data_IF_237213843363
#
_entry.id   IF_237213843363
#
_cell.length_a   1.000
_cell.length_b   1.000
_cell.length_c   1.000
_cell.angle_alpha   90.00
_cell.angle_beta   90.00
_cell.angle_gamma   90.00
#
_symmetry.space_group_name_H-M   'P 1'
#
loop_
_entity.id
_entity.type
_entity.pdbx_description
1 polymer ?
#
# COMPACT_ATOMS: atom_id res chain seq x y z
N UNK A 1 9.47 -19.67 15.31
CA UNK A 1 10.05 -19.47 14.12
C UNK A 1 9.34 -20.71 12.67
N UNK A 2 8.43 -20.13 12.02
CA UNK A 2 7.84 -20.65 11.17
C UNK A 2 9.02 -21.90 10.18
N UNK A 3 8.11 -22.90 10.46
CA UNK A 3 8.80 -24.11 9.76
C UNK A 3 9.14 -23.47 8.01
N UNK A 4 8.69 -22.40 7.81
CA UNK A 4 8.84 -22.01 6.03
C UNK A 4 9.88 -21.91 5.79
N UNK A 5 10.17 -20.59 7.10
CA UNK A 5 12.10 -19.93 6.74
C UNK A 5 13.03 -20.57 6.97
N UNK A 6 12.96 -22.04 8.10
CA UNK A 6 13.89 -22.28 8.48
C UNK A 6 14.25 -23.49 7.49
N UNK A 7 13.56 -23.92 6.92
CA UNK A 7 13.29 -24.85 5.83
C UNK A 7 14.31 -24.23 4.83
N UNK A 8 13.85 -23.04 4.30
CA UNK A 8 14.96 -22.37 3.17
C UNK A 8 16.47 -22.51 3.35
N UNK A 9 16.45 -22.47 1.93
CA UNK A 9 18.46 -23.06 1.37
C UNK A 9 19.39 -21.54 2.39
N UNK A 10 18.20 -21.03 1.76
CA UNK A 10 19.17 -19.33 1.82
C UNK A 10 18.73 -19.07 3.42
N UNK A 11 18.46 -19.52 4.32
CA UNK A 11 18.48 -19.43 5.64
C UNK A 11 19.18 -20.08 6.36
N UNK A 12 19.62 -21.26 5.84
CA UNK A 12 20.62 -21.97 6.40
C UNK A 12 22.23 -21.59 6.02
N UNK A 13 22.29 -20.35 4.82
CA UNK A 13 23.19 -20.14 4.51
C UNK A 13 23.48 -18.74 5.13
N UNK A 14 22.54 -18.27 5.74
CA UNK A 14 22.82 -16.98 6.73
C UNK A 14 22.81 -17.60 8.24
N UNK A 15 22.16 -18.78 8.42
CA UNK A 15 22.71 -19.09 9.83
C UNK A 15 24.04 -19.58 9.64
N UNK A 16 24.67 -20.40 8.84
CA UNK A 16 26.14 -20.62 8.99
C UNK A 16 27.00 -19.44 8.61
N UNK A 17 26.84 -18.64 7.82
CA UNK A 17 27.18 -17.29 8.01
C UNK A 17 27.18 -16.07 9.33
N UNK A 18 26.26 -16.33 10.21
CA UNK A 18 25.93 -15.92 11.36
C UNK A 18 26.57 -16.68 12.19
N UNK A 19 26.86 -17.79 12.40
CA UNK A 19 27.56 -18.79 13.26
C UNK A 19 29.06 -18.85 13.41
N UNK A 20 30.05 -18.42 11.90
CA UNK A 20 31.10 -18.02 11.00
C UNK A 20 31.75 -16.56 11.59
N UNK A 21 30.50 -15.40 11.71
CA UNK A 21 30.52 -14.17 11.89
C UNK A 21 31.36 -13.35 10.80
N UNK A 22 31.08 -14.00 9.80
CA UNK A 22 31.24 -13.45 8.32
C UNK A 22 30.51 -12.38 8.21
N UNK A 23 30.32 -11.29 8.20
CA UNK A 23 30.04 -10.13 7.98
C UNK A 23 29.86 -9.86 6.51
N UNK A 24 30.55 -9.84 5.33
CA UNK A 24 30.34 -9.52 4.22
C UNK A 24 29.25 -10.96 4.04
N UNK A 25 29.14 -12.01 4.08
CA UNK A 25 28.16 -12.89 4.06
C UNK A 25 26.64 -12.71 4.78
N UNK A 26 26.98 -12.30 6.07
CA UNK A 26 25.85 -12.56 6.15
C UNK A 26 24.70 -11.19 5.92
N UNK A 27 25.45 -9.59 5.59
CA UNK A 27 24.51 -9.11 4.89
C UNK A 27 24.10 -9.95 3.58
N UNK A 28 24.86 -10.11 2.68
CA UNK A 28 24.56 -10.99 1.49
C UNK A 28 23.07 -11.92 2.07
N UNK A 29 23.42 -13.18 2.33
CA UNK A 29 22.60 -14.04 2.91
C UNK A 29 21.14 -13.25 3.50
N UNK A 30 21.34 -12.77 4.10
CA UNK A 30 20.43 -11.62 4.59
C UNK A 30 19.40 -10.70 3.50
N UNK A 31 19.80 -10.39 2.47
CA UNK A 31 19.25 -9.44 1.48
C UNK A 31 18.93 -10.80 0.61
N UNK A 32 19.53 -12.32 0.30
CA UNK A 32 19.19 -13.33 -0.08
C UNK A 32 17.73 -13.60 0.27
N UNK A 33 17.73 -14.43 1.82
CA UNK A 33 16.85 -14.34 2.28
C UNK A 33 15.45 -13.69 2.34
N UNK A 34 15.55 -12.60 2.37
CA UNK A 34 14.69 -10.80 2.35
C UNK A 34 13.82 -11.32 1.20
N UNK A 35 14.53 -10.99 -0.18
CA UNK A 35 14.65 -11.17 -1.56
C UNK A 35 13.54 -12.52 -1.90
N UNK A 36 14.08 -13.64 -1.66
CA UNK A 36 13.37 -15.41 -1.46
C UNK A 36 11.96 -15.67 -1.06
N UNK A 37 11.85 -14.28 0.43
CA UNK A 37 10.45 -14.82 0.96
C UNK A 37 9.49 -13.69 0.38
N UNK A 38 10.46 -12.46 -0.25
CA UNK A 38 9.72 -11.51 -0.79
C UNK A 38 9.01 -10.28 0.17
N UNK A 39 10.26 -9.90 1.26
CA UNK A 39 10.08 -9.34 2.10
C UNK A 39 10.08 -7.52 2.07
N UNK A 40 8.83 -6.90 2.51
CA UNK A 40 9.51 -5.22 2.55
C UNK A 40 10.14 -4.72 3.04
N UNK A 41 10.48 -4.64 4.28
CA UNK A 41 11.42 -4.39 5.08
C UNK A 41 12.49 -5.27 5.63
N UNK A 42 13.45 -5.20 5.44
CA UNK A 42 14.11 -5.59 6.46
C UNK A 42 15.02 -4.94 7.45
N UNK A 43 14.85 -5.39 9.34
CA UNK A 43 15.00 -4.56 10.16
C UNK A 43 16.45 -5.24 11.16
N UNK A 44 17.13 -3.65 11.47
CA UNK A 44 18.78 -4.53 12.12
C UNK A 44 18.41 -3.90 13.12
N UNK A 45 17.66 -4.58 14.03
CA UNK A 45 17.48 -4.04 15.86
C UNK A 45 18.65 -4.12 16.55
N UNK A 46 19.77 -3.63 17.22
CA UNK A 46 20.70 -3.93 18.52
C UNK A 46 19.86 -3.39 19.82
N UNK A 47 19.50 -5.01 20.59
CA UNK A 47 19.30 -4.86 22.00
C UNK A 47 20.73 -5.28 22.80
N UNK A 48 20.52 -4.93 24.01
CA UNK A 48 21.38 -5.38 25.36
C UNK A 48 22.46 -6.62 25.00
N UNK A 49 22.03 -7.86 24.68
CA UNK A 49 22.25 -8.98 25.24
C UNK A 49 22.38 -9.57 23.03
N UNK A 50 21.83 -8.83 22.48
CA UNK A 50 22.10 -9.43 21.01
C UNK A 50 21.25 -8.82 20.45
N UNK A 51 21.36 -9.05 18.99
CA UNK A 51 20.89 -7.73 17.62
C UNK A 51 20.29 -9.16 16.89
N UNK A 52 18.79 -8.24 17.14
CA UNK A 52 17.82 -8.86 16.26
C UNK A 52 17.65 -8.45 14.44
N UNK A 53 18.02 -9.78 13.20
CA UNK A 53 17.52 -9.15 12.47
C UNK A 53 16.07 -9.88 11.99
N UNK A 54 15.12 -8.89 11.80
CA UNK A 54 13.51 -9.02 11.48
C UNK A 54 12.96 -8.59 10.20
N UNK A 55 11.99 -9.33 9.54
CA UNK A 55 11.62 -8.99 8.53
C UNK A 55 10.10 -9.21 8.38
N UNK A 56 10.14 -8.14 7.64
CA UNK A 56 8.68 -7.06 7.43
C UNK A 56 8.01 -8.42 6.13
N UNK A 57 7.09 -9.01 6.41
CA UNK A 57 6.29 -10.37 5.30
C UNK A 57 5.12 -10.13 5.58
N UNK A 58 4.06 -9.43 4.83
CA UNK A 58 2.86 -8.97 4.51
C UNK A 58 2.42 -8.44 5.30
N UNK A 59 3.03 -7.19 5.52
CA UNK A 59 3.06 -6.41 6.73
C UNK A 59 3.04 -6.43 8.34
N UNK A 60 3.24 -7.78 8.44
CA UNK A 60 3.71 -8.34 9.84
C UNK A 60 5.03 -8.32 10.51
N UNK A 61 6.09 -8.15 11.45
CA UNK A 61 6.80 -8.35 11.97
C UNK A 61 7.85 -9.95 12.39
N UNK A 62 8.60 -10.31 11.61
CA UNK A 62 8.92 -11.23 12.33
C UNK A 62 10.66 -11.53 12.71
N UNK A 63 10.66 -12.39 13.66
CA UNK A 63 12.31 -12.42 14.25
C UNK A 63 12.53 -13.33 13.60
N UNK A 64 13.81 -12.98 12.82
CA UNK A 64 14.58 -14.12 11.67
C UNK A 64 15.55 -15.11 12.40
N UNK A 65 16.66 -14.36 13.03
CA UNK A 65 18.01 -14.80 13.37
C UNK A 65 18.07 -13.63 14.14
N UNK A 66 19.33 -13.65 15.50
CA UNK A 66 19.87 -12.76 15.95
C UNK A 66 21.44 -13.46 15.97
N UNK A 67 21.90 -12.12 16.57
CA UNK A 67 23.64 -12.09 16.56
C UNK A 67 24.39 -11.37 17.40
N UNK A 68 25.84 -11.61 17.78
CA UNK A 68 26.40 -11.07 19.23
C UNK A 68 26.82 -9.63 19.10
N UNK A 69 26.10 -8.91 20.11
CA UNK A 69 26.68 -7.48 19.71
C UNK A 69 27.67 -6.98 19.13
N UNK A 70 28.80 -8.09 19.78
CA UNK A 70 30.40 -7.35 18.88
C UNK A 70 30.32 -7.35 17.58
N UNK A 71 29.15 -8.47 16.99
CA UNK A 71 29.74 -7.54 15.38
C UNK A 71 29.08 -6.64 14.71
N UNK A 72 27.90 -6.43 15.13
CA UNK A 72 26.76 -5.03 14.96
C UNK A 72 28.00 -3.73 14.60
N UNK A 73 28.82 -3.44 14.87
CA UNK A 73 29.49 -2.73 14.10
C UNK A 73 30.14 -2.50 12.86
N UNK A 74 30.28 -3.48 12.91
CA UNK A 74 30.97 -4.23 11.18
C UNK A 74 29.89 -4.26 10.27
N UNK A 75 28.98 -4.65 10.55
CA UNK A 75 27.52 -5.23 9.86
C UNK A 75 26.97 -3.49 9.64
N UNK A 76 26.83 -2.48 10.47
CA UNK A 76 26.58 -1.12 10.49
C UNK A 76 27.52 -0.44 9.55
N UNK A 77 28.90 -0.82 9.19
CA UNK A 77 29.65 0.06 8.49
C UNK A 77 29.60 -1.01 7.26
N UNK A 78 29.27 -2.18 7.13
CA UNK A 78 29.37 -2.81 5.78
C UNK A 78 27.78 -2.41 5.05
N UNK A 79 26.88 -2.18 5.65
CA UNK A 79 25.61 -1.97 4.91
C UNK A 79 25.89 0.21 4.69
N UNK A 80 26.71 0.52 5.50
CA UNK A 80 26.72 1.99 5.25
C UNK A 80 27.95 2.15 3.72
N UNK A 81 28.89 1.27 3.27
CA UNK A 81 29.61 1.24 2.52
C UNK A 81 28.70 0.65 1.53
N UNK A 82 27.60 -0.45 0.94
CA UNK A 82 27.03 -0.68 0.33
C UNK A 82 26.15 0.70 -0.20
N UNK A 83 25.89 1.70 0.64
CA UNK A 83 24.49 2.91 0.91
C UNK A 83 25.67 3.74 0.58
N UNK A 84 26.44 4.39 0.14
CA UNK A 84 27.44 5.26 0.38
C UNK A 84 27.01 6.65 1.30
N UNK A 85 26.92 5.82 2.66
CA UNK A 85 26.80 6.26 3.76
C UNK A 85 27.98 6.88 4.81
N UNK A 86 28.24 7.11 5.74
CA UNK A 86 29.49 7.65 6.17
C UNK A 86 29.64 6.62 7.61
N UNK A 87 30.59 6.08 7.40
CA UNK A 87 30.69 5.33 8.32
C UNK A 87 31.47 5.64 9.75
N UNK A 88 32.29 6.71 9.48
CA UNK A 88 32.83 7.46 10.97
C UNK A 88 31.60 8.23 11.38
N UNK A 89 30.66 8.71 10.81
CA UNK A 89 29.54 9.29 11.30
C UNK A 89 28.68 7.96 12.01
N UNK A 90 28.31 8.27 13.43
CA UNK A 90 27.32 7.00 14.18
C UNK A 90 26.17 7.78 14.83
N UNK A 91 26.15 9.35 15.17
CA UNK A 91 25.54 9.58 16.01
C UNK A 91 23.82 10.10 15.65
N UNK A 92 24.05 10.59 14.29
CA UNK A 92 23.08 11.24 13.66
C UNK A 92 22.40 10.35 12.48
N UNK A 93 21.17 10.72 12.31
CA UNK A 93 20.48 9.73 11.34
C UNK A 93 20.95 9.27 9.63
N UNK A 94 21.18 8.66 8.91
CA UNK A 94 21.54 8.61 7.54
C UNK A 94 20.61 7.99 7.16
N UNK A 95 20.27 8.33 5.53
CA UNK A 95 19.55 7.90 4.56
C UNK A 95 20.26 7.56 3.16
N UNK A 96 20.19 6.22 2.82
CA UNK A 96 21.12 6.25 1.45
C UNK A 96 20.33 5.54 0.86
N UNK A 97 20.56 4.94 -0.73
CA UNK A 97 20.42 4.28 -1.83
C UNK A 97 21.68 2.81 -2.39
N UNK A 98 21.28 1.89 -2.48
CA UNK A 98 21.81 1.26 -2.92
C UNK A 98 21.63 0.18 -3.95
N UNK A 99 21.99 -0.39 -5.17
CA UNK A 99 20.88 -1.07 -6.05
C UNK A 99 21.99 -2.23 -5.57
N UNK A 100 21.14 -3.71 -5.66
CA UNK A 100 21.99 -4.61 -4.98
C UNK A 100 21.70 -5.64 -6.30
N UNK A 101 22.44 -6.25 -7.15
CA UNK A 101 21.85 -7.59 -7.69
C UNK A 101 22.23 -9.17 -6.82
N UNK A 102 21.61 -9.68 -6.96
CA UNK A 102 21.91 -11.35 -6.45
C UNK A 102 22.15 -12.33 -7.12
N UNK A 103 22.92 -13.17 -6.47
CA UNK A 103 24.03 -14.24 -7.53
C UNK A 103 22.80 -14.99 -8.63
N UNK A 104 21.76 -14.89 -8.56
CA UNK A 104 21.24 -15.28 -9.39
C UNK A 104 20.41 -14.13 -10.59
N UNK A 105 20.78 -13.34 -10.32
CA UNK A 105 20.57 -11.93 -11.19
C UNK A 105 19.14 -11.24 -11.15
N UNK A 106 19.11 -10.74 -10.18
CA UNK A 106 17.83 -10.16 -9.55
C UNK A 106 18.31 -9.34 -8.80
N UNK A 107 18.01 -7.80 -9.92
CA UNK A 107 18.04 -6.51 -9.36
C UNK A 107 17.17 -6.06 -8.10
N UNK A 108 17.42 -5.43 -7.31
CA UNK A 108 16.86 -4.56 -6.29
C UNK A 108 17.43 -3.02 -5.84
N UNK A 109 16.30 -2.26 -5.36
CA UNK A 109 16.94 -1.11 -5.20
C UNK A 109 16.39 -1.50 -3.38
N UNK A 110 17.53 -0.39 -3.00
CA UNK A 110 17.35 -0.47 -1.59
C UNK A 110 17.54 0.94 -1.04
N UNK A 111 16.62 1.22 -0.09
CA UNK A 111 16.29 2.26 0.69
C UNK A 111 16.62 1.49 2.18
N UNK A 112 17.89 2.38 2.57
CA UNK A 112 18.85 2.41 3.50
C UNK A 112 18.80 3.46 4.67
N UNK A 113 18.06 3.34 6.28
CA UNK A 113 18.03 4.23 7.33
C UNK A 113 18.70 3.97 8.16
N UNK A 114 19.67 4.50 8.67
CA UNK A 114 20.18 4.34 9.46
C UNK A 114 19.95 4.61 11.01
N UNK A 115 19.69 4.62 12.20
CA UNK A 115 19.14 5.38 13.25
C UNK A 115 19.94 4.96 14.33
N UNK A 116 20.91 6.40 15.17
CA UNK A 116 21.69 6.42 16.45
C UNK A 116 20.35 5.49 17.10
N UNK A 117 20.51 4.77 18.03
CA UNK A 117 19.57 4.69 19.59
C UNK A 117 20.61 4.11 20.64
N UNK A 118 20.31 3.89 22.20
CA UNK A 118 20.89 3.72 23.02
C UNK A 118 21.79 2.32 23.07
N UNK A 119 21.38 1.59 22.04
CA UNK A 119 22.38 0.10 21.96
C UNK A 119 23.07 -0.12 20.71
N UNK A 120 23.74 1.12 19.93
CA UNK A 120 24.09 0.95 18.67
C UNK A 120 23.11 1.35 17.58
N UNK A 121 23.67 1.78 16.33
CA UNK A 121 22.70 1.92 15.05
C UNK A 121 21.59 1.09 14.85
N UNK A 122 20.55 1.51 15.03
CA UNK A 122 19.30 0.37 14.05
C UNK A 122 19.57 0.59 12.76
N UNK A 123 19.25 -0.40 11.70
CA UNK A 123 18.92 -0.17 10.39
C UNK A 123 17.68 -0.74 9.56
N UNK A 124 17.28 -0.02 9.09
CA UNK A 124 16.01 -0.56 8.11
C UNK A 124 16.73 -0.46 6.40
N UNK A 125 16.11 -1.45 6.09
CA UNK A 125 16.71 -1.48 4.26
C UNK A 125 14.97 -1.69 4.02
N UNK A 126 14.17 -0.85 3.27
CA UNK A 126 13.72 -0.94 2.08
C UNK A 126 13.85 -1.49 0.72
N UNK A 127 12.89 -2.73 0.73
CA UNK A 127 13.66 -3.16 -0.83
C UNK A 127 12.19 -3.34 -1.96
N UNK A 128 12.85 -2.50 -2.75
CA UNK A 128 12.05 -2.38 -3.88
C UNK A 128 12.21 -3.09 -5.15
N UNK A 129 11.21 -3.88 -5.67
CA UNK A 129 12.33 -5.02 -6.69
C UNK A 129 11.71 -4.38 -7.97
N UNK A 130 12.38 -4.12 -8.77
CA UNK A 130 12.74 -3.15 -9.93
C UNK A 130 11.82 -4.46 -10.75
N UNK A 131 11.97 -5.44 -10.68
CA UNK A 131 11.70 -6.63 -11.56
C UNK A 131 10.13 -6.94 -12.09
N UNK A 132 9.09 -5.81 -10.86
CA UNK A 132 7.82 -6.46 -11.04
C UNK A 132 7.50 -5.29 -12.29
N UNK A 133 6.47 -5.93 -12.86
CA UNK A 133 5.46 -5.19 -13.72
C UNK A 133 4.51 -4.78 -12.85
N UNK A 134 3.91 -3.44 -13.95
CA UNK A 134 2.29 -2.84 -13.01
C UNK A 134 1.60 -3.83 -13.40
N UNK A 135 0.76 -4.00 -12.12
CA UNK A 135 -0.21 -5.15 -12.45
C UNK A 135 -1.36 -4.19 -13.43
N UNK A 136 -2.25 -5.10 -14.15
CA UNK A 136 -3.42 -4.39 -15.22
C UNK A 136 -4.38 -4.53 -13.91
N UNK A 137 -5.23 -3.18 -14.37
CA UNK A 137 -6.48 -2.90 -13.10
C UNK A 137 -7.36 -4.10 -13.14
N UNK A 138 -7.25 -5.42 -14.38
CA UNK A 138 -8.16 -6.39 -13.47
C UNK A 138 -7.16 -7.38 -12.71
N UNK A 139 -5.74 -7.14 -12.85
CA UNK A 139 -5.33 -7.91 -11.96
C UNK A 139 -5.64 -7.52 -10.60
N UNK A 140 -5.83 -6.03 -10.05
CA UNK A 140 -5.77 -5.42 -8.85
C UNK A 140 -6.57 -6.17 -8.05
N UNK A 141 -7.48 -7.02 -8.18
CA UNK A 141 -8.14 -7.88 -6.97
C UNK A 141 -9.72 -7.43 -6.96
N UNK A 142 -9.64 -6.58 -7.79
CA UNK A 142 -10.98 -5.60 -7.69
C UNK A 142 -12.23 -6.57 -7.90
N UNK A 143 -13.38 -6.68 -7.23
CA UNK A 143 -14.35 -6.86 -7.61
C UNK A 143 -14.94 -6.46 -9.23
N UNK A 144 -15.41 -7.33 -9.72
CA UNK A 144 -16.73 -6.71 -11.15
C UNK A 144 -16.90 -5.67 -11.05
N UNK A 145 -18.08 -5.65 -9.96
CA UNK A 145 -18.68 -4.03 -9.47
C UNK A 145 -18.09 -3.09 -9.70
N UNK A 146 -16.89 -3.39 -8.75
CA UNK A 146 -16.17 -2.40 -7.99
C UNK A 146 -15.13 -2.12 -9.61
N UNK A 147 -14.54 -2.92 -10.13
CA UNK A 147 -13.59 -2.58 -11.79
C UNK A 147 -14.32 -1.81 -12.20
N UNK A 148 -15.73 -1.97 -12.49
CA UNK A 148 -16.82 -1.31 -13.53
C UNK A 148 -16.48 0.22 -12.99
N UNK A 149 -17.15 0.71 -11.79
CA UNK A 149 -16.94 2.09 -11.11
C UNK A 149 -15.77 2.53 -11.68
N UNK A 150 -14.61 1.83 -11.08
CA UNK A 150 -13.46 2.67 -11.24
C UNK A 150 -13.10 2.70 -12.73
N UNK A 151 -13.74 2.04 -13.63
CA UNK A 151 -13.47 2.32 -15.07
C UNK A 151 -14.49 3.59 -16.04
N UNK A 152 -15.64 3.22 -15.19
CA UNK A 152 -16.55 4.03 -15.40
C UNK A 152 -15.77 6.03 -15.18
N UNK A 153 -15.06 5.69 -13.60
CA UNK A 153 -14.25 7.44 -13.52
C UNK A 153 -13.34 7.50 -13.90
N UNK A 154 -12.77 6.73 -14.47
CA UNK A 154 -11.65 6.82 -15.70
C UNK A 154 -11.93 7.66 -16.88
N UNK A 155 -12.75 6.96 -17.33
CA UNK A 155 -13.52 8.07 -19.13
C UNK A 155 -13.84 9.02 -18.31
N UNK A 156 -13.44 9.29 -17.17
CA UNK A 156 -13.99 11.38 -17.31
C UNK A 156 -12.82 12.11 -17.58
N UNK A 157 -13.29 12.94 -18.91
CA UNK A 157 -12.52 13.88 -19.13
C UNK A 157 -11.32 14.55 -18.07
N UNK A 158 -12.31 15.24 -16.70
CA UNK A 158 -11.01 16.25 -16.14
C UNK A 158 -12.05 15.58 -15.09
N UNK A 159 -11.39 15.73 -13.88
CA UNK A 159 -11.76 15.88 -12.37
C UNK A 159 -10.40 15.65 -11.33
N UNK A 160 -11.01 15.04 -10.93
CA UNK A 160 -9.60 14.34 -9.47
C UNK A 160 -10.49 13.27 -9.25
N UNK A 161 -9.23 12.24 -9.27
CA UNK A 161 -9.79 10.89 -8.72
C UNK A 161 -8.22 10.55 -7.57
N UNK A 162 -8.65 10.39 -6.05
CA UNK A 162 -8.13 10.31 -4.94
C UNK A 162 -7.96 8.57 -4.74
N UNK A 163 -6.50 8.29 -4.25
CA UNK A 163 -6.77 7.15 -3.88
C UNK A 163 -6.45 7.38 -2.14
N UNK A 164 -6.69 6.36 -1.58
CA UNK A 164 -6.53 6.58 0.61
C UNK A 164 -6.57 5.65 1.17
N UNK A 165 -5.49 5.81 1.82
CA UNK A 165 -5.25 4.22 2.59
C UNK A 165 -3.92 4.48 3.52
N UNK A 166 -3.32 4.27 4.34
CA UNK A 166 -2.23 4.06 4.94
C UNK A 166 -0.88 3.82 4.31
N UNK A 167 0.13 4.10 5.05
CA UNK A 167 1.39 3.08 3.94
C UNK A 167 0.90 1.98 3.88
N UNK A 168 1.84 1.68 2.59
CA UNK A 168 1.80 -0.29 2.37
C UNK A 168 0.43 -0.59 1.66
N UNK A 169 -0.86 0.21 1.46
CA UNK A 169 -2.20 -0.30 1.26
C UNK A 169 -2.14 -0.56 -0.15
N UNK A 170 -1.34 -0.17 -1.07
CA UNK A 170 -1.33 -0.22 -2.69
C UNK A 170 -1.43 0.78 -2.93
N UNK A 171 -1.72 1.49 -2.81
CA UNK A 171 -2.42 3.17 -3.50
C UNK A 171 -1.71 3.45 -4.88
N UNK A 172 -0.45 3.58 -4.66
CA UNK A 172 0.69 3.81 -5.55
C UNK A 172 0.44 2.59 -6.60
N UNK A 173 0.39 1.08 -6.42
CA UNK A 173 0.10 0.25 -7.33
C UNK A 173 -1.17 0.24 -8.13
N UNK A 174 -2.21 0.65 -7.31
CA UNK A 174 -3.83 0.86 -8.03
C UNK A 174 -3.81 2.34 -9.01
N UNK A 175 -2.75 3.16 -8.68
CA UNK A 175 -2.80 4.71 -9.13
C UNK A 175 -2.20 4.29 -10.20
N UNK A 176 -0.90 3.80 -10.32
CA UNK A 176 0.11 3.32 -11.44
C UNK A 176 -0.90 2.58 -12.24
N UNK A 177 -1.28 1.56 -11.92
CA UNK A 177 -2.37 0.32 -13.17
C UNK A 177 -3.64 1.24 -13.55
N UNK A 178 -3.85 2.49 -13.06
CA UNK A 178 -5.16 3.38 -13.73
C UNK A 178 -4.55 4.33 -14.73
N UNK A 179 -3.27 4.98 -14.49
CA UNK A 179 -2.56 5.36 -15.41
C UNK A 179 -2.04 4.91 -16.59
N UNK A 180 -1.41 3.40 -15.96
CA UNK A 180 -1.03 2.91 -17.35
C UNK A 180 -2.29 2.13 -18.47
N UNK A 181 -3.66 2.10 -17.62
CA UNK A 181 -5.03 1.85 -18.62
C UNK A 181 -4.97 3.12 -19.54
N UNK A 182 -5.03 4.01 -19.26
CA UNK A 182 -5.05 5.27 -19.93
C UNK A 182 -3.80 5.82 -20.89
N UNK A 183 -2.65 5.33 -20.35
CA UNK A 183 -1.88 5.25 -21.62
C UNK A 183 -1.68 4.27 -22.76
N UNK A 184 -2.67 4.68 -23.39
CA UNK A 184 -2.79 4.79 -25.28
C UNK A 184 -2.33 5.38 -26.06
N UNK A 185 -1.69 5.99 -25.57
CA UNK A 185 -0.24 7.08 -26.50
C UNK A 185 -0.85 8.44 -27.08
N UNK A 186 -2.01 8.81 -26.78
CA UNK A 186 -2.86 9.55 -27.21
C UNK A 186 -2.81 10.96 -26.11
N UNK A 187 -2.89 10.61 -24.59
CA UNK A 187 -2.61 11.36 -23.31
C UNK A 187 -1.42 11.54 -23.27
N UNK A 188 -1.03 12.85 -22.87
CA UNK A 188 0.09 13.21 -22.60
C UNK A 188 0.04 13.43 -20.87
N UNK A 189 0.69 12.21 -20.44
CA UNK A 189 0.76 11.81 -18.81
C UNK A 189 1.87 12.31 -18.34
N UNK A 190 1.75 12.98 -17.39
CA UNK A 190 3.08 13.89 -16.28
C UNK A 190 2.86 13.39 -14.56
N UNK A 191 4.06 12.94 -14.32
CA UNK A 191 3.88 12.90 -12.88
C UNK A 191 4.44 13.64 -12.15
N UNK A 192 4.13 13.55 -10.67
CA UNK A 192 5.16 14.55 -9.85
C UNK A 192 5.19 13.29 -8.64
N UNK A 193 6.28 12.83 -8.06
CA UNK A 193 6.55 11.89 -7.21
C UNK A 193 7.72 12.12 -6.41
N UNK A 194 7.47 11.64 -5.28
CA UNK A 194 8.22 11.42 -3.78
C UNK A 194 8.94 10.11 -3.33
N UNK A 195 9.88 9.00 -3.83
CA UNK A 195 10.21 9.33 -5.18
C UNK A 195 9.41 8.50 -6.22
N UNK A 196 9.90 8.46 -7.59
CA UNK A 196 9.57 7.67 -8.55
C UNK A 196 9.75 6.36 -7.99
N UNK A 197 8.82 5.44 -8.29
CA UNK A 197 8.61 4.16 -7.83
C UNK A 197 8.96 3.16 -8.84
N UNK A 198 8.46 3.17 -9.83
CA UNK A 198 8.75 2.21 -11.06
C UNK A 198 8.52 3.17 -12.31
N UNK A 199 9.73 2.78 -13.17
CA UNK A 199 9.19 3.50 -14.17
C UNK A 199 8.14 3.52 -15.34
N UNK A 200 7.14 4.23 -15.89
CA UNK A 200 6.17 3.91 -16.65
C UNK A 200 6.41 4.40 -17.78
N UNK A 201 6.64 3.75 -19.00
CA UNK A 201 7.35 3.81 -20.32
C UNK A 201 6.18 4.99 -21.15
N UNK A 202 6.36 5.96 -21.75
CA UNK A 202 5.19 6.58 -22.48
C UNK A 202 4.79 7.77 -21.67
N UNK A 203 5.57 8.16 -20.27
CA UNK A 203 4.80 8.70 -19.48
C UNK A 203 5.63 9.96 -18.66
N UNK A 204 5.94 11.13 -18.29
CA UNK A 204 6.82 11.98 -18.11
C UNK A 204 6.83 12.13 -16.51
N UNK A 205 7.62 11.61 -15.92
CA UNK A 205 7.87 11.38 -14.28
C UNK A 205 8.70 12.25 -13.62
N UNK A 206 8.41 13.21 -12.87
CA UNK A 206 8.83 13.97 -12.39
C UNK A 206 9.35 13.75 -10.54
N UNK A 207 10.53 13.41 -10.22
CA UNK A 207 10.90 13.51 -8.97
C UNK A 207 11.34 14.54 -8.31
N UNK A 208 10.47 14.95 -6.78
CA UNK A 208 10.78 16.54 -5.99
C UNK A 208 12.06 16.10 -5.37
N UNK A 209 12.52 17.62 -5.09
CA UNK A 209 13.94 17.81 -5.21
C UNK A 209 13.77 18.66 -4.16
N UNK A 210 13.29 18.74 -2.72
CA UNK A 210 13.24 19.55 -1.37
C UNK A 210 14.67 20.20 -1.42
N UNK A 211 15.78 19.71 -1.27
CA UNK A 211 16.88 20.73 -1.27
C UNK A 211 16.74 21.81 -2.55
N UNK A 212 16.16 21.99 -3.84
CA UNK A 212 16.33 23.12 -4.70
C UNK A 212 14.98 23.76 -4.64
N UNK A 213 14.08 23.44 -3.90
CA UNK A 213 12.51 23.82 -3.59
C UNK A 213 11.75 23.92 -4.87
N UNK A 214 11.91 21.95 -5.20
CA UNK A 214 10.92 21.31 -6.40
C UNK A 214 10.16 20.60 -5.42
N UNK A 215 8.99 21.10 -4.96
CA UNK A 215 7.77 20.58 -4.39
C UNK A 215 6.66 19.55 -5.05
N UNK A 216 5.65 19.19 -4.44
CA UNK A 216 4.43 19.04 -5.35
C UNK A 216 3.98 20.16 -5.88
N UNK A 217 3.32 21.11 -5.04
CA UNK A 217 3.16 22.58 -5.47
C UNK A 217 3.55 22.52 -6.77
N UNK A 218 4.70 23.39 -6.35
CA UNK A 218 5.57 24.00 -7.77
C UNK A 218 5.40 22.77 -8.91
N UNK A 219 5.69 21.36 -8.66
CA UNK A 219 5.84 20.52 -9.93
C UNK A 219 4.13 20.64 -10.04
N UNK A 220 3.50 20.70 -9.57
CA UNK A 220 1.76 20.48 -10.38
C UNK A 220 1.80 21.88 -10.88
N UNK A 221 2.31 22.68 -10.61
CA UNK A 221 2.11 23.97 -11.43
C UNK A 221 2.97 24.18 -12.77
N UNK A 222 3.86 23.57 -13.03
CA UNK A 222 4.69 23.89 -13.65
C UNK A 222 4.24 22.63 -14.55
N UNK A 223 3.49 21.16 -14.40
CA UNK A 223 2.79 20.53 -15.23
C UNK A 223 1.72 21.14 -15.87
N UNK A 224 0.86 21.89 -15.32
CA UNK A 224 0.18 22.94 -16.62
C UNK A 224 0.54 23.64 -17.24
N UNK A 225 1.87 23.89 -17.38
CA UNK A 225 2.37 24.76 -18.69
C UNK A 225 3.10 24.00 -19.70
N UNK A 226 2.68 22.31 -19.11
CA UNK A 226 3.24 21.34 -20.13
C UNK A 226 2.62 20.78 -21.43
N UNK A 227 0.99 21.09 -21.38
CA UNK A 227 0.25 20.89 -22.46
C UNK A 227 -0.17 19.02 -21.63
N UNK A 228 -0.80 19.05 -20.46
CA UNK A 228 -0.82 17.52 -19.90
C UNK A 228 -2.35 17.30 -19.98
N UNK A 229 -2.73 16.21 -20.54
CA UNK A 229 -4.29 15.83 -20.11
C UNK A 229 -4.04 14.66 -19.07
N UNK A 230 -3.35 14.20 -18.45
CA UNK A 230 -3.39 13.37 -17.30
C UNK A 230 -2.19 13.92 -15.90
N UNK A 231 -2.76 14.39 -15.31
CA UNK A 231 -1.78 14.64 -13.92
C UNK A 231 -1.84 13.60 -13.42
N UNK A 232 -0.47 13.38 -12.26
CA UNK A 232 -0.75 12.55 -11.31
C UNK A 232 0.56 13.32 -10.19
N UNK A 233 0.07 13.60 -9.01
CA UNK A 233 0.53 14.27 -7.76
C UNK A 233 0.84 13.12 -6.54
N UNK A 234 2.11 12.14 -6.26
CA UNK A 234 2.48 11.51 -5.39
C UNK A 234 1.40 11.51 -4.17
N UNK A 235 1.15 12.69 -3.57
CA UNK A 235 0.87 12.95 -2.29
C UNK A 235 -0.07 14.25 -2.01
N UNK A 236 -1.35 14.52 -1.46
CA UNK A 236 -1.91 15.43 -0.68
C UNK A 236 -1.68 16.07 0.17
N UNK A 237 -0.57 16.47 0.53
CA UNK A 237 -0.15 16.89 1.96
C UNK A 237 -0.92 17.87 3.24
N UNK A 238 -0.71 18.62 1.91
CA UNK A 238 -1.51 20.42 2.42
C UNK A 238 -2.49 20.89 1.38
N UNK A 239 -3.09 21.75 1.83
CA UNK A 239 -4.43 22.55 1.12
C UNK A 239 -3.82 23.01 -0.05
N UNK A 240 -2.09 23.73 -0.24
CA UNK A 240 -1.65 24.48 -1.61
C UNK A 240 -1.85 23.27 -2.39
N UNK A 241 -1.25 22.20 -2.36
CA UNK A 241 -1.06 21.16 -3.53
C UNK A 241 -2.35 20.49 -3.69
N UNK A 242 -3.79 20.45 -2.51
CA UNK A 242 -4.94 20.18 -3.27
C UNK A 242 -5.78 21.12 -3.56
N UNK A 243 -5.20 22.51 -3.68
CA UNK A 243 -6.31 23.66 -4.39
C UNK A 243 -5.82 23.10 -5.51
N UNK A 244 -4.46 23.62 -5.57
CA UNK A 244 -3.87 23.99 -7.19
C UNK A 244 -4.49 22.51 -8.03
N UNK A 245 -4.86 21.00 -7.28
CA UNK A 245 -4.92 20.37 -8.15
C UNK A 245 -6.64 20.41 -8.76
N UNK A 246 -7.28 20.92 -7.32
CA UNK A 246 -8.90 21.37 -7.56
C UNK A 246 -9.04 22.41 -9.15
N UNK A 247 -8.12 23.04 -8.90
CA UNK A 247 -7.81 24.31 -9.84
C UNK A 247 -7.63 23.45 -11.73
N UNK A 248 -6.62 22.88 -11.16
CA UNK A 248 -5.94 21.81 -12.62
C UNK A 248 -7.20 21.30 -13.64
N UNK A 249 -7.68 20.39 -12.04
CA UNK A 249 -9.51 19.54 -12.99
C UNK A 249 -10.55 20.26 -13.23
N UNK A 250 -10.92 21.84 -12.86
CA UNK A 250 -11.74 22.30 -13.63
C UNK A 250 -11.43 23.20 -14.90
N UNK A 251 -9.72 23.22 -15.06
CA UNK A 251 -9.34 23.49 -16.11
C UNK A 251 -9.36 22.76 -17.37
N UNK A 252 -9.94 21.69 -16.97
CA UNK A 252 -9.85 20.53 -18.03
C UNK A 252 -9.14 19.09 -18.06
N UNK A 253 -8.41 19.36 -17.07
CA UNK A 253 -7.22 18.02 -16.53
C UNK A 253 -7.77 16.73 -15.66
N UNK A 254 -7.37 15.73 -16.22
CA UNK A 254 -7.98 14.77 -15.30
C UNK A 254 -6.35 14.63 -14.05
N UNK A 255 -7.12 14.48 -12.80
CA UNK A 255 -5.70 14.32 -11.80
C UNK A 255 -5.62 13.58 -10.80
N UNK A 256 -4.80 12.92 -10.81
CA UNK A 256 -4.75 11.50 -10.20
C UNK A 256 -3.88 12.09 -8.60
N UNK A 257 -4.19 11.67 -7.91
CA UNK A 257 -3.66 11.80 -6.28
C UNK A 257 -3.67 10.77 -5.19
N UNK A 258 -2.63 11.03 -4.01
CA UNK A 258 -3.50 10.11 -2.72
C UNK A 258 -3.37 10.55 -1.51
N UNK A 259 -3.72 10.24 -0.84
CA UNK A 259 -4.12 11.07 0.50
C UNK A 259 -4.30 10.21 1.64
N UNK A 260 -3.54 10.57 3.02
CA UNK A 260 -3.62 9.56 3.92
C UNK A 260 -5.15 9.50 5.01
N UNK A 261 -6.08 8.73 4.79
CA UNK A 261 -7.17 8.37 4.98
C UNK A 261 -7.77 7.30 5.71
N UNK A 262 -8.63 6.60 6.71
CA UNK A 262 -9.10 5.27 6.81
C UNK A 262 -10.23 4.66 5.66
N UNK A 263 -10.91 5.50 4.98
CA UNK A 263 -12.04 5.67 4.53
C UNK A 263 -12.53 6.47 3.10
N UNK A 264 -13.12 6.53 2.63
CA UNK A 264 -13.84 7.44 1.70
C UNK A 264 -14.01 8.47 2.17
N UNK A 265 -15.23 8.34 2.94
CA UNK A 265 -15.88 9.59 3.48
C UNK A 265 -14.94 10.30 4.63
N UNK A 266 -14.42 9.89 4.97
CA UNK A 266 -13.43 10.57 6.03
C UNK A 266 -12.16 11.18 5.02
N UNK A 267 -11.88 10.79 3.67
CA UNK A 267 -11.11 11.73 2.73
C UNK A 267 -11.96 13.01 2.73
N UNK A 268 -13.31 12.71 2.57
CA UNK A 268 -14.09 14.10 2.27
C UNK A 268 -14.18 15.15 3.38
N UNK A 269 -14.39 14.60 4.61
CA UNK A 269 -14.20 15.59 5.74
C UNK A 269 -12.79 15.93 5.86
N UNK A 270 -11.73 14.84 6.05
CA UNK A 270 -9.99 15.89 5.48
C UNK A 270 -9.91 16.87 4.63
N UNK A 271 -10.89 17.19 3.54
CA UNK A 271 -10.42 17.97 2.42
C UNK A 271 -10.99 18.92 2.87
N UNK A 272 -12.41 18.86 3.83
CA UNK A 272 -13.00 20.60 4.18
C UNK A 272 -12.22 20.65 5.57
N UNK A 273 -11.63 20.07 6.61
CA UNK A 273 -10.97 20.34 7.50
C UNK A 273 -9.28 21.05 7.06
N UNK A 274 -9.21 20.72 6.02
CA UNK A 274 -8.10 21.12 5.44
C UNK A 274 -8.39 22.92 4.47
N UNK A 275 -9.89 22.84 4.71
CA UNK A 275 -10.03 24.50 4.44
C UNK A 275 -11.26 24.09 3.14
N UNK A 276 -10.68 23.37 2.76
CA UNK A 276 -11.66 23.13 0.92
C UNK A 276 -13.04 23.46 0.78
N UNK A 277 -13.88 24.78 -0.23
CA UNK A 277 -15.16 24.60 0.20
C UNK A 277 -15.74 23.54 -0.05
N UNK A 278 -16.97 23.31 0.11
CA UNK A 278 -18.16 21.62 -0.56
C UNK A 278 -17.96 21.92 -1.61
N UNK A 279 -18.30 22.91 -2.24
CA UNK A 279 -18.75 23.25 -3.89
C UNK A 279 -18.00 23.20 -4.32
N UNK A 280 -16.51 23.59 -4.08
CA UNK A 280 -15.08 23.01 -5.09
C UNK A 280 -14.86 21.33 -5.05
N UNK A 281 -15.29 20.64 -3.57
CA UNK A 281 -15.50 19.52 -4.03
C UNK A 281 -16.35 18.20 -4.73
N UNK A 282 -17.45 19.10 -4.85
CA UNK A 282 -18.62 19.26 -5.38
C UNK A 282 -18.53 19.08 -6.71
N UNK A 283 -17.52 19.82 -7.27
CA UNK A 283 -17.29 20.12 -8.70
C UNK A 283 -16.33 19.78 -9.38
N UNK A 284 -15.46 19.44 -8.83
CA UNK A 284 -13.98 18.96 -8.92
C UNK A 284 -13.40 17.19 -8.52
N UNK A 285 -14.08 16.68 -7.16
CA UNK A 285 -13.94 15.31 -7.08
C UNK A 285 -14.76 14.49 -8.12
N UNK A 286 -14.39 13.61 -8.67
CA UNK A 286 -15.34 12.63 -9.56
C UNK A 286 -15.04 10.55 -8.82
N UNK A 287 -14.06 10.29 -8.06
CA UNK A 287 -13.91 9.57 -7.19
C UNK A 287 -13.02 9.33 -6.21
N UNK A 288 -13.04 8.88 -4.98
CA UNK A 288 -12.27 8.44 -4.16
C UNK A 288 -12.18 6.96 -3.40
N UNK A 289 -11.58 6.48 -3.82
CA UNK A 289 -10.88 4.70 -3.82
C UNK A 289 -10.00 4.49 -2.43
N UNK A 290 -10.73 4.56 -1.28
CA UNK A 290 -9.86 3.75 0.07
C UNK A 290 -9.69 2.40 0.03
N UNK A 291 -8.50 2.24 0.04
CA UNK A 291 -7.69 0.73 -0.11
C UNK A 291 -7.09 0.10 1.29
N UNK A 292 -7.12 -1.00 1.28
CA UNK A 292 -6.83 -1.64 2.39
C UNK A 292 -5.97 -2.87 2.04
N UNK A 293 -4.70 -3.32 2.41
CA UNK A 293 -4.18 -4.79 2.09
C UNK A 293 -4.51 -5.98 3.10
N UNK A 294 -5.13 -6.87 3.33
CA UNK A 294 -4.91 -7.83 4.67
C UNK A 294 -4.42 -9.09 3.82
N UNK A 295 -3.67 -9.77 5.01
CA UNK A 295 -3.30 -10.97 4.42
C UNK A 295 -4.25 -12.69 3.92
N UNK A 296 -3.11 -12.81 2.87
CA UNK A 296 -4.44 -13.62 1.99
C UNK A 296 -3.82 -14.96 2.88
N UNK A 297 -4.89 -15.89 2.91
CA UNK A 297 -4.73 -17.31 4.05
C UNK A 297 -3.73 -18.23 3.16
N UNK A 298 -2.98 -19.13 3.77
CA UNK A 298 -3.11 -19.69 2.83
C UNK A 298 -4.05 -21.78 2.85
N UNK A 299 -4.30 -21.81 1.80
CA UNK A 299 -5.15 -22.79 1.49
C UNK A 299 -5.06 -23.69 2.09
N UNK A 300 -3.55 -24.42 2.29
CA UNK A 300 -3.34 -25.81 2.72
C UNK A 300 -3.70 -25.76 5.20
N UNK A 301 -3.48 -24.42 5.22
CA UNK A 301 -3.91 -23.89 6.74
C UNK A 301 -4.97 -23.91 7.03
N UNK A 302 -6.13 -24.11 6.30
CA UNK A 302 -7.53 -23.70 6.67
C UNK A 302 -8.86 -24.88 6.58
N UNK A 303 -8.92 -25.38 7.92
CA UNK A 303 -10.57 -26.01 7.65
C UNK A 303 -11.75 -25.59 7.67
N UNK A 304 -12.24 -26.05 6.61
CA UNK A 304 -13.91 -25.48 6.02
C UNK A 304 -14.75 -25.99 7.38
N UNK A 305 -15.01 -25.04 8.07
CA UNK A 305 -16.29 -25.66 9.24
C UNK A 305 -17.40 -24.53 8.87
N UNK A 306 -18.85 -25.38 9.50
CA UNK A 306 -19.92 -24.23 9.30
C UNK A 306 -19.20 -23.45 10.39
N UNK A 307 -19.58 -22.15 10.26
CA UNK A 307 -20.58 -20.92 10.89
C UNK A 307 -20.75 -20.90 11.71
N UNK A 308 -20.31 -20.68 12.46
CA UNK A 308 -21.58 -20.40 13.96
C UNK A 308 -22.61 -19.39 13.86
N UNK A 309 -23.80 -19.30 14.14
CA UNK A 309 -24.75 -18.84 13.67
C UNK A 309 -24.61 -17.51 13.84
N UNK A 310 -24.24 -16.92 15.11
CA UNK A 310 -23.77 -15.74 15.77
C UNK A 310 -22.63 -14.95 14.46
N UNK A 311 -21.83 -15.63 13.65
CA UNK A 311 -20.78 -15.19 12.81
C UNK A 311 -21.58 -15.08 11.51
N UNK A 312 -22.61 -15.78 11.35
CA UNK A 312 -23.44 -15.64 10.08
C UNK A 312 -24.17 -14.96 9.67
N UNK A 313 -25.13 -14.09 10.88
CA UNK A 313 -25.85 -13.40 11.59
C UNK A 313 -24.85 -11.70 11.14
N UNK A 314 -23.99 -12.09 11.83
CA UNK A 314 -22.85 -10.83 11.66
C UNK A 314 -22.51 -10.54 10.26
N UNK A 315 -22.41 -11.65 9.09
CA UNK A 315 -22.26 -11.62 7.73
C UNK A 315 -23.05 -10.87 7.27
N UNK A 316 -24.60 -11.47 7.35
CA UNK A 316 -25.72 -11.06 6.79
C UNK A 316 -25.93 -9.44 6.91
N UNK A 317 -25.90 -9.72 8.07
CA UNK A 317 -26.39 -8.31 8.88
C UNK A 317 -25.47 -7.11 8.21
N UNK A 318 -24.41 -7.38 7.89
CA UNK A 318 -23.22 -6.39 7.15
C UNK A 318 -23.30 -6.30 5.86
N UNK A 319 -23.94 -7.16 5.00
CA UNK A 319 -24.06 -7.63 3.38
C UNK A 319 -25.08 -7.17 2.58
N UNK A 320 -26.50 -7.21 3.92
CA UNK A 320 -28.10 -6.73 3.71
C UNK A 320 -27.75 -5.44 2.95
N UNK A 321 -27.06 -4.41 2.80
CA UNK A 321 -27.65 -3.21 2.29
C UNK A 321 -26.19 -3.43 1.00
N UNK A 322 -25.46 -4.09 0.66
CA UNK A 322 -24.60 -4.00 -0.45
C UNK A 322 -25.53 -4.43 -1.72
N UNK A 323 -24.86 -3.74 -2.86
CA UNK A 323 -25.54 -3.76 -4.08
C UNK A 323 -25.25 -5.08 -4.96
N UNK A 324 -26.62 -5.73 -5.45
CA UNK A 324 -26.74 -7.38 -5.90
C UNK A 324 -25.72 -8.13 -6.79
N UNK A 325 -25.33 -6.87 -7.64
CA UNK A 325 -24.15 -6.91 -8.41
C UNK A 325 -22.74 -7.19 -7.96
N UNK A 326 -22.62 -6.60 -7.11
CA UNK A 326 -21.41 -6.86 -5.57
C UNK A 326 -21.39 -8.45 -5.11
N UNK A 327 -22.68 -8.70 -4.81
CA UNK A 327 -23.21 -10.14 -4.08
C UNK A 327 -23.51 -11.60 -5.63
N UNK A 328 -23.03 -11.10 -6.89
CA UNK A 328 -23.79 -12.01 -7.61
C UNK A 328 -23.45 -13.54 -7.97
N UNK A 329 -22.05 -13.78 -7.36
CA UNK A 329 -21.08 -14.57 -6.93
C UNK A 329 -20.53 -15.22 -5.80
N UNK A 330 -21.60 -14.58 -4.84
CA UNK A 330 -21.93 -15.42 -3.42
C UNK A 330 -22.79 -15.62 -3.04
N UNK A 331 -22.92 -17.10 -2.50
CA UNK A 331 -24.18 -17.68 -1.74
C UNK A 331 -23.71 -17.38 -0.66
N UNK A 332 -24.99 -16.71 0.19
CA UNK A 332 -25.04 -16.20 1.19
C UNK A 332 -26.38 -17.57 1.95
N UNK A 333 -26.77 -18.43 1.54
CA UNK A 333 -27.33 -19.65 2.32
C UNK A 333 -26.87 -20.29 2.74
N UNK A 334 -25.37 -21.16 2.36
CA UNK A 334 -24.61 -21.93 3.09
C UNK A 334 -23.42 -21.11 3.35
N UNK A 335 -23.38 -20.69 4.43
CA UNK A 335 -22.05 -19.71 4.78
C UNK A 335 -20.74 -20.78 5.15
N UNK A 336 -19.92 -20.90 4.53
CA UNK A 336 -18.53 -21.61 5.16
C UNK A 336 -17.40 -20.40 4.85
N UNK A 337 -16.90 -20.40 6.03
CA UNK A 337 -15.33 -19.93 5.88
C UNK A 337 -14.30 -20.37 6.51
N UNK A 338 -13.39 -19.56 6.39
CA UNK A 338 -11.77 -20.21 6.21
C UNK A 338 -11.11 -20.04 7.70
N UNK A 339 -11.58 -21.21 8.39
CA UNK A 339 -10.71 -21.42 9.78
C UNK A 339 -9.05 -21.70 9.65
N UNK A 340 -8.56 -21.27 10.39
CA UNK A 340 -7.18 -21.19 10.70
C UNK A 340 -7.07 -22.74 11.34
N UNK A 341 -5.96 -23.63 11.00
CA UNK A 341 -5.94 -24.63 11.89
C UNK A 341 -4.88 -24.46 12.94
N UNK A 342 -4.90 -24.60 14.12
CA UNK A 342 -4.69 -24.47 15.57
C UNK A 342 -2.59 -25.15 15.41
N UNK A 343 -2.04 -24.92 15.99
CA UNK A 343 -0.46 -25.31 15.81
C UNK A 343 0.56 -24.68 14.97
N UNK A 344 -0.32 -23.93 13.92
CA UNK A 344 0.10 -23.17 13.04
C UNK A 344 1.21 -22.01 13.17
N UNK A 345 2.05 -21.18 12.46
CA UNK A 345 2.74 -20.44 12.80
C UNK A 345 1.96 -19.34 11.89
N UNK A 346 1.95 -18.21 11.95
CA UNK A 346 1.68 -17.03 11.05
C UNK A 346 1.56 -16.79 9.70
N UNK A 347 3.10 -17.57 9.62
CA UNK A 347 3.96 -17.82 7.92
C UNK A 347 3.22 -18.97 7.55
N UNK A 348 3.28 -20.12 8.22
CA UNK A 348 2.43 -20.86 7.59
C UNK A 348 0.54 -20.92 6.89
N UNK A 349 0.12 -20.18 8.11
CA UNK A 349 -1.29 -19.67 7.74
C UNK A 349 -1.36 -18.68 6.97
N UNK A 350 -0.46 -17.50 6.28
CA UNK A 350 -0.49 -16.89 5.34
C UNK A 350 0.80 -16.40 4.49
N UNK A 351 0.11 -16.18 3.38
CA UNK A 351 1.11 -15.81 2.39
C UNK A 351 0.34 -14.89 0.88
N UNK A 352 1.19 -13.86 1.03
CA UNK A 352 0.55 -12.98 -0.02
C UNK A 352 -0.35 -11.84 0.59
N UNK A 353 -1.11 -11.33 -0.48
CA UNK A 353 -2.14 -10.21 0.01
C UNK A 353 -3.26 -9.91 -0.55
N UNK A 354 -4.21 -9.61 0.17
CA UNK A 354 -5.41 -9.45 -0.72
C UNK A 354 -5.99 -8.01 -0.51
N UNK A 355 -6.53 -7.17 -1.36
CA UNK A 355 -6.80 -5.78 -1.29
C UNK A 355 -8.18 -5.71 -1.63
N UNK A 356 -8.46 -4.53 -0.31
CA UNK A 356 -9.85 -4.15 -0.36
C UNK A 356 -9.89 -3.17 -0.60
N UNK A 357 -11.20 -2.72 -1.58
CA UNK A 357 -11.78 -1.38 -1.69
C UNK A 357 -13.18 -0.78 -1.30
N UNK A 358 -13.35 0.59 -1.17
CA UNK A 358 -14.18 1.32 -0.93
C UNK A 358 -14.08 2.21 -1.75
N UNK A 359 -14.96 2.11 -3.19
CA UNK A 359 -15.26 3.33 -4.44
C UNK A 359 -16.37 4.35 -4.25
N UNK A 360 -15.63 5.41 -3.91
CA UNK A 360 -17.09 6.81 -3.79
C UNK A 360 -16.97 7.40 -4.91
N UNK A 361 -17.98 7.23 -5.70
CA UNK A 361 -18.14 8.15 -7.07
C UNK A 361 -19.46 9.06 -6.28
N UNK A 362 -18.77 10.27 -7.18
CA UNK A 362 -19.73 11.40 -6.82
C UNK A 362 -20.59 11.66 -7.83
N UNK A 363 -21.75 11.06 -7.14
CA UNK A 363 -23.38 11.12 -7.88
C UNK A 363 -23.94 12.21 -7.92
N UNK A 364 -24.93 13.03 -8.62
CA UNK A 364 -25.78 14.40 -8.30
C UNK A 364 -26.22 14.08 -6.88
N UNK A 365 -26.74 13.18 -6.74
CA UNK A 365 -27.26 13.76 -5.06
C UNK A 365 -26.56 13.57 -4.03
N UNK A 366 -25.00 12.76 -4.42
CA UNK A 366 -23.75 13.20 -3.39
C UNK A 366 -24.06 14.31 -3.16
N UNK A 367 -23.35 14.91 -4.46
CA UNK A 367 -22.95 16.25 -5.12
C UNK A 367 -23.34 17.20 -4.17
N UNK A 368 -25.16 17.35 -4.28
CA UNK A 368 -26.52 18.09 -3.91
C UNK A 368 -26.07 17.69 -1.76
N UNK A 369 -26.12 16.67 -1.57
CA UNK A 369 -26.20 16.77 -0.32
C UNK A 369 -24.59 17.18 0.44
N UNK A 370 -23.59 17.34 0.10
CA UNK A 370 -22.08 17.65 -0.02
C UNK A 370 -22.67 19.21 -0.03
N UNK A 371 -22.77 19.89 -0.93
CA UNK A 371 -22.86 21.54 -1.29
C UNK A 371 -24.00 21.85 -0.12
N UNK A 372 -25.24 21.18 0.12
CA UNK A 372 -25.96 21.60 1.36
C UNK A 372 -25.41 21.32 2.12
N UNK A 373 -24.71 20.85 2.89
CA UNK A 373 -23.64 20.90 4.27
C UNK A 373 -24.19 19.81 5.01
N UNK A 374 -24.64 18.54 4.20
CA UNK A 374 -25.13 17.19 5.11
C UNK A 374 -24.09 17.13 6.08
N UNK A 375 -24.50 16.37 7.40
CA UNK A 375 -23.10 15.77 8.37
C UNK A 375 -22.78 14.00 7.12
N UNK A 376 -21.35 14.17 7.59
CA UNK A 376 -21.06 13.16 7.59
C UNK A 376 -21.62 11.76 7.74
N UNK A 377 -22.20 11.65 8.49
CA UNK A 377 -23.33 10.25 9.09
C UNK A 377 -24.23 10.26 7.49
N UNK A 378 -25.28 11.35 7.47
CA UNK A 378 -25.59 11.50 6.30
C UNK A 378 -25.07 11.18 4.73
N UNK A 379 -24.03 12.02 4.70
CA UNK A 379 -22.90 11.57 3.34
C UNK A 379 -22.75 9.88 3.31
N UNK A 380 -22.50 9.62 4.33
CA UNK A 380 -22.72 8.35 4.31
C UNK A 380 -23.29 7.09 4.06
N UNK A 381 -24.77 6.99 4.04
CA UNK A 381 -25.86 6.69 3.99
C UNK A 381 -26.35 7.18 2.67
N UNK A 382 -25.85 8.43 2.21
CA UNK A 382 -26.03 8.29 0.59
C UNK A 382 -25.63 7.57 -0.39
N UNK A 383 -23.50 7.82 0.03
CA UNK A 383 -22.88 7.01 -0.90
C UNK A 383 -23.45 5.74 -0.77
N UNK A 384 -23.36 4.93 0.20
CA UNK A 384 -24.03 3.48 0.32
C UNK A 384 -24.98 3.20 -0.69
N UNK A 385 -26.32 4.32 -0.56
CA UNK A 385 -27.57 4.18 -1.42
C UNK A 385 -27.24 4.05 -2.73
N UNK A 386 -25.91 4.93 -3.25
CA UNK A 386 -25.60 5.05 -4.55
C UNK A 386 -24.52 3.73 -4.64
N UNK A 387 -24.58 2.56 -4.06
CA UNK A 387 -24.08 1.81 -4.82
C UNK A 387 -22.45 1.28 -4.08
N UNK A 388 -21.74 2.86 -3.00
CA UNK A 388 -20.61 2.70 -2.33
C UNK A 388 -20.42 1.51 -1.61
N UNK A 389 -19.57 0.27 -1.96
CA UNK A 389 -19.14 -0.61 -0.68
C UNK A 389 -18.33 -0.19 0.06
N UNK A 390 -18.28 -0.94 1.13
CA UNK A 390 -17.59 -0.60 2.15
C UNK A 390 -16.14 -0.99 2.08
N UNK A 391 -15.29 -0.81 2.94
CA UNK A 391 -14.34 -1.77 3.27
C UNK A 391 -14.39 -2.84 3.53
N UNK A 392 -15.57 -3.22 4.73
CA UNK A 392 -15.80 -3.89 5.76
C UNK A 392 -16.87 -5.33 4.58
N UNK A 393 -17.98 -4.55 3.82
CA UNK A 393 -18.61 -5.50 2.37
C UNK A 393 -17.45 -5.91 2.02
N UNK A 394 -16.26 -5.41 1.11
CA UNK A 394 -14.89 -5.77 0.76
C UNK A 394 -14.82 -7.21 1.27
N UNK A 395 -14.30 -6.49 2.88
CA UNK A 395 -13.96 -7.57 3.53
C UNK A 395 -14.59 -8.92 3.55
N UNK A 396 -15.77 -8.93 3.96
CA UNK A 396 -16.49 -9.93 4.10
C UNK A 396 -16.43 -10.70 3.50
N UNK A 397 -16.96 -10.03 2.23
CA UNK A 397 -16.87 -10.88 0.40
C UNK A 397 -15.60 -12.05 0.48
N UNK A 398 -14.47 -11.05 0.59
CA UNK A 398 -13.35 -11.87 0.63
C UNK A 398 -12.97 -13.05 1.78
N UNK A 399 -13.45 -12.97 2.55
CA UNK A 399 -13.93 -14.00 3.81
C UNK A 399 -14.86 -15.11 3.15
N UNK A 400 -15.80 -14.72 2.29
CA UNK A 400 -16.98 -15.73 1.90
C UNK A 400 -16.11 -16.42 0.53
N UNK A 401 -15.16 -15.80 -0.17
CA UNK A 401 -14.36 -16.07 -1.23
C UNK A 401 -12.76 -16.82 -0.49
N UNK A 402 -13.22 -17.61 0.49
CA UNK A 402 -11.30 -17.84 1.27
C UNK A 402 -10.33 -17.29 0.80
N UNK A 403 -10.30 -15.91 0.56
CA UNK A 403 -9.31 -14.85 0.23
C UNK A 403 -8.57 -14.53 1.53
N UNK A 404 -9.14 -14.50 2.54
CA UNK A 404 -9.10 -13.92 3.89
C UNK A 404 -9.29 -14.44 5.42
N UNK A 405 -9.80 -13.95 6.46
CA UNK A 405 -10.29 -14.84 7.54
C UNK A 405 -10.87 -13.26 8.22
N UNK A 406 -12.13 -13.98 8.56
CA UNK A 406 -12.77 -12.82 9.45
C UNK A 406 -11.69 -12.12 10.57
N UNK A 407 -11.12 -12.53 10.99
CA UNK A 407 -9.99 -12.28 11.94
C UNK A 407 -9.67 -10.63 11.48
N UNK A 408 -9.00 -11.26 9.86
CA UNK A 408 -7.71 -10.36 9.69
C UNK A 408 -8.84 -9.21 9.20
N UNK A 409 -10.04 -9.38 9.03
CA UNK A 409 -11.31 -7.97 8.45
C UNK A 409 -11.29 -7.24 9.35
N UNK A 410 -11.60 -7.86 10.87
CA UNK A 410 -11.77 -6.98 12.46
C UNK A 410 -10.88 -6.57 12.53
N UNK A 411 -9.55 -7.00 12.53
CA UNK A 411 -7.92 -6.47 13.25
C UNK A 411 -7.99 -5.22 12.20
N UNK A 412 -8.19 -5.29 10.55
CA UNK A 412 -8.03 -4.05 9.75
C UNK A 412 -9.11 -2.69 9.86
N UNK A 413 -10.70 -3.23 9.69
CA UNK A 413 -11.89 -2.41 9.98
C UNK A 413 -11.44 -1.46 11.57
N UNK A 414 -11.07 -2.05 12.50
CA UNK A 414 -10.97 -1.09 13.64
C UNK A 414 -9.57 -0.47 13.98
N UNK A 415 -8.70 -0.76 13.22
CA UNK A 415 -7.90 -0.01 13.17
C UNK A 415 -7.49 1.56 12.33
#
# INVERSE_FOLDING_TARGET
>A
MANIIKQNADYQKLESSVTSQNVPEMVLDTLSLALKVGVSDVHIQPEDEKVYIRFRIDGVMHDVITYATMVHPAICSRIKIISNLKIDETRIPQDGHAQVTTVDGKSMDLRVSTLPTIKGEKIVMRLVDRSKDIPTLESLGLSEYNLKLLKEALKNPNGVILTSGPTGSGKTTTLYSALNYLNDGKNNILTIEDPVEIPLKGTSQAQTKKEIGFDFAKGLRAALRQDPDIIMVGEVRDQETLNTAIEASLTGHLVFSTIHTNSAIETISRMINMGVPRYLLASSIRCVIAQRLVRKVNIDAVDYKQSPAQVEDYIKANLKDSPAQFLKDIDLTDLKIPHLKEGLTDLDKFKGRVPLYEILIFTEEFKNALVSGEPISELRKIAKKNGMVTLLQSGLRSVLQSKTTLSEILRIVNS
#
